data_IF_565712966119
#
_entry.id   IF_565712966119
#
_cell.length_a   1.000
_cell.length_b   1.000
_cell.length_c   1.000
_cell.angle_alpha   90.00
_cell.angle_beta   90.00
_cell.angle_gamma   90.00
#
_symmetry.space_group_name_H-M   'P 1'
#
loop_
_entity.id
_entity.type
_entity.pdbx_description
1 polymer ?
#
# COMPACT_ATOMS: atom_id res chain seq x y z
N UNK A 1 33.95 -9.51 13.29
CA UNK A 1 32.97 -8.34 12.88
C UNK A 1 33.80 -6.57 12.93
N UNK A 2 33.87 -6.40 11.59
CA UNK A 2 34.28 -4.62 11.57
C UNK A 2 33.14 -4.03 12.24
N UNK A 3 34.25 -3.13 12.61
CA UNK A 3 33.29 -1.40 13.25
C UNK A 3 33.41 -0.43 12.44
N UNK A 4 32.63 0.28 12.14
CA UNK A 4 32.35 1.18 10.77
C UNK A 4 32.26 2.80 11.69
N UNK A 5 32.95 3.84 11.05
CA UNK A 5 32.62 4.69 12.20
C UNK A 5 31.50 5.71 10.80
N UNK A 6 30.64 6.30 11.47
CA UNK A 6 29.54 7.28 10.77
C UNK A 6 29.83 7.28 10.01
N UNK A 7 31.21 8.21 9.17
CA UNK A 7 31.41 8.53 7.90
C UNK A 7 31.64 7.40 7.07
N UNK A 8 32.31 6.47 7.35
CA UNK A 8 31.92 5.06 5.91
C UNK A 8 30.75 4.50 5.67
N UNK A 9 29.73 4.23 7.36
CA UNK A 9 28.39 4.00 6.78
C UNK A 9 27.67 5.32 5.95
N UNK A 10 27.90 6.11 6.18
CA UNK A 10 27.29 6.99 5.82
C UNK A 10 27.58 7.04 4.13
N UNK A 11 29.01 6.81 4.04
CA UNK A 11 29.33 6.54 2.61
C UNK A 11 28.75 4.95 1.79
N UNK A 12 28.71 4.02 2.35
CA UNK A 12 27.97 2.62 2.27
C UNK A 12 26.33 2.61 1.91
N UNK A 13 25.86 3.14 2.78
CA UNK A 13 24.06 3.49 3.20
C UNK A 13 23.81 4.50 2.02
N UNK A 14 24.54 5.58 1.64
CA UNK A 14 24.46 6.64 0.72
C UNK A 14 22.69 7.47 1.28
N UNK A 15 23.66 7.78 2.85
CA UNK A 15 22.65 8.81 3.92
C UNK A 15 23.74 9.73 4.37
N UNK A 16 23.08 11.08 4.49
CA UNK A 16 23.63 11.87 5.56
C UNK A 16 24.11 11.90 6.69
N UNK A 17 25.60 11.81 7.08
CA UNK A 17 25.63 11.90 8.84
C UNK A 17 24.71 12.17 9.90
N UNK A 18 24.61 13.28 8.99
CA UNK A 18 23.45 14.01 9.88
C UNK A 18 21.75 13.49 10.16
N UNK A 19 21.63 12.75 9.10
CA UNK A 19 20.43 12.13 9.01
C UNK A 19 20.63 10.47 10.33
N UNK A 20 21.53 10.12 9.91
CA UNK A 20 21.84 9.34 10.89
C UNK A 20 21.67 9.34 12.59
N UNK A 21 22.32 10.64 12.43
CA UNK A 21 22.47 10.99 13.82
C UNK A 21 21.04 11.26 14.27
N UNK A 22 19.73 12.28 13.98
CA UNK A 22 18.74 12.20 13.78
C UNK A 22 18.34 11.35 14.14
N UNK A 23 18.17 9.51 13.29
CA UNK A 23 17.46 8.74 13.35
C UNK A 23 17.82 7.47 14.84
N UNK A 24 19.31 8.18 15.05
CA UNK A 24 19.41 7.44 16.35
C UNK A 24 18.65 8.73 17.82
N UNK A 25 19.45 9.98 17.72
CA UNK A 25 19.01 11.00 19.13
C UNK A 25 17.55 10.93 18.89
N UNK A 26 16.76 11.51 17.65
CA UNK A 26 15.54 11.90 17.78
C UNK A 26 14.19 10.81 18.03
N UNK A 27 14.68 9.49 17.21
CA UNK A 27 13.76 8.48 17.08
C UNK A 27 13.90 7.06 17.75
N UNK A 28 15.45 6.98 18.23
CA UNK A 28 15.90 5.66 18.55
C UNK A 28 15.81 5.02 17.91
N UNK A 29 15.94 4.78 16.26
CA UNK A 29 16.25 4.15 15.36
C UNK A 29 17.69 3.06 15.14
N UNK A 30 18.74 3.72 15.82
CA UNK A 30 19.76 3.17 15.60
C UNK A 30 20.57 3.15 17.42
N UNK A 31 21.26 2.15 17.77
CA UNK A 31 22.01 2.20 18.98
C UNK A 31 23.09 1.57 18.75
N UNK A 32 24.14 2.63 18.03
CA UNK A 32 25.93 2.38 18.27
C UNK A 32 26.65 2.40 19.27
N UNK A 33 27.68 1.89 18.76
CA UNK A 33 28.44 1.27 19.80
C UNK A 33 29.14 2.84 20.13
N UNK A 34 29.97 2.80 21.66
CA UNK A 34 30.78 4.44 21.51
C UNK A 34 31.74 3.46 22.05
N UNK A 35 32.97 4.63 21.24
CA UNK A 35 34.54 4.40 21.55
C UNK A 35 34.55 5.38 23.23
N UNK A 36 35.69 4.77 23.60
CA UNK A 36 36.55 5.71 25.19
C UNK A 36 36.41 7.14 24.76
N UNK A 37 36.98 7.31 23.52
CA UNK A 37 36.59 8.42 22.92
C UNK A 37 35.43 9.21 22.46
N UNK A 38 34.19 8.38 22.53
CA UNK A 38 32.90 8.98 22.29
C UNK A 38 32.47 8.89 20.69
N UNK A 39 33.28 8.43 20.02
CA UNK A 39 32.66 8.07 18.30
C UNK A 39 31.99 6.69 18.61
N UNK A 40 31.10 6.75 17.51
CA UNK A 40 30.30 6.01 17.25
C UNK A 40 30.59 5.06 16.17
N UNK A 41 30.64 3.80 16.80
CA UNK A 41 31.12 2.82 15.54
C UNK A 41 29.79 1.73 15.39
N UNK A 42 29.51 1.55 14.42
CA UNK A 42 28.65 0.78 13.66
C UNK A 42 29.07 -0.99 13.25
N UNK A 43 28.22 -1.97 13.73
CA UNK A 43 28.15 -3.21 12.90
C UNK A 43 27.59 -3.25 11.51
N UNK A 44 27.96 -4.42 10.71
CA UNK A 44 27.23 -5.08 10.07
C UNK A 44 25.58 -5.27 9.70
N UNK A 45 25.44 -5.87 10.94
CA UNK A 45 23.96 -5.65 11.34
C UNK A 45 23.83 -3.93 11.47
N UNK A 46 24.41 -3.12 12.29
CA UNK A 46 23.75 -1.54 12.20
C UNK A 46 23.28 -1.27 10.62
N UNK A 47 24.05 -1.47 9.62
CA UNK A 47 24.38 -0.80 8.12
C UNK A 47 23.17 -1.95 7.66
N UNK A 48 23.01 -2.99 7.97
CA UNK A 48 21.55 -3.11 7.30
C UNK A 48 20.29 -2.66 7.81
N UNK A 49 20.22 -2.46 9.14
CA UNK A 49 19.52 -1.59 10.08
C UNK A 49 18.87 -0.56 9.30
N UNK A 50 20.04 0.07 8.54
CA UNK A 50 19.96 1.42 8.18
C UNK A 50 19.45 1.75 7.00
N UNK A 51 20.17 0.29 6.22
CA UNK A 51 19.31 -0.12 4.73
C UNK A 51 17.85 -0.10 4.83
N UNK A 52 17.39 -0.71 5.32
CA UNK A 52 16.50 -1.14 5.94
C UNK A 52 14.93 -0.06 6.48
N UNK A 53 15.76 0.81 6.84
CA UNK A 53 15.24 2.24 7.35
C UNK A 53 14.68 3.10 6.12
N UNK A 54 15.99 3.00 5.32
CA UNK A 54 16.23 4.04 4.20
C UNK A 54 15.14 3.81 3.14
N UNK A 55 14.90 1.82 2.69
CA UNK A 55 13.71 1.68 2.21
C UNK A 55 12.63 1.91 2.75
N UNK A 56 12.14 2.32 3.70
CA UNK A 56 10.72 2.59 4.84
C UNK A 56 10.82 4.13 4.06
N UNK A 57 11.96 4.68 4.11
CA UNK A 57 11.35 5.89 4.19
C UNK A 57 11.37 6.58 2.40
N UNK A 58 12.54 5.77 1.87
CA UNK A 58 11.94 5.75 0.56
C UNK A 58 10.87 5.64 -0.29
N UNK A 59 10.07 4.77 0.44
CA UNK A 59 8.69 4.27 0.14
C UNK A 59 7.21 4.90 1.10
N UNK A 60 7.85 6.52 1.61
CA UNK A 60 6.89 7.45 2.10
C UNK A 60 6.87 7.25 3.23
N UNK A 61 7.26 6.02 4.00
CA UNK A 61 6.73 6.19 5.42
C UNK A 61 7.39 6.89 6.15
N UNK A 62 6.78 7.74 7.35
CA UNK A 62 7.31 8.68 8.06
C UNK A 62 8.23 7.93 8.99
N UNK A 63 9.40 8.75 9.43
CA UNK A 63 10.43 8.09 10.04
C UNK A 63 9.87 8.09 11.43
N UNK A 64 9.36 8.99 12.25
CA UNK A 64 8.70 8.24 13.54
C UNK A 64 7.96 6.82 13.59
N UNK A 65 7.44 6.59 12.16
CA UNK A 65 6.23 5.12 12.18
C UNK A 65 7.27 4.35 11.81
N UNK A 66 8.61 4.28 11.42
CA UNK A 66 9.52 3.16 11.43
C UNK A 66 9.78 2.26 11.88
N UNK A 67 10.65 3.04 13.58
CA UNK A 67 10.27 1.78 14.85
C UNK A 67 9.09 0.97 15.22
N UNK A 68 8.28 0.94 14.86
CA UNK A 68 7.27 0.49 14.95
C UNK A 68 7.43 -1.32 13.58
N UNK A 69 8.15 -0.84 12.61
CA UNK A 69 7.35 -1.82 11.30
C UNK A 69 9.02 -2.46 11.58
N UNK A 70 10.22 -2.08 12.59
CA UNK A 70 11.08 -2.52 12.75
C UNK A 70 11.58 -3.60 14.04
N UNK A 71 10.71 -3.77 14.36
CA UNK A 71 9.93 -4.31 15.99
C UNK A 71 10.09 -5.80 15.64
N UNK A 72 10.41 -6.84 16.35
CA UNK A 72 10.19 -8.05 15.90
C UNK A 72 8.97 -8.61 15.91
N UNK A 73 8.16 -8.11 16.47
CA UNK A 73 6.77 -8.55 16.05
C UNK A 73 5.87 -8.36 14.65
N UNK A 74 6.87 -7.06 13.87
CA UNK A 74 6.94 -6.43 12.90
C UNK A 74 7.41 -7.76 11.43
N UNK A 75 8.46 -8.04 12.01
CA UNK A 75 9.13 -8.87 11.73
C UNK A 75 8.34 -10.31 11.48
N UNK A 76 7.87 -10.90 12.23
CA UNK A 76 7.54 -11.62 12.09
C UNK A 76 5.83 -11.59 11.31
N UNK A 77 5.15 -10.52 11.84
CA UNK A 77 3.93 -10.37 10.65
C UNK A 77 3.98 -10.30 9.38
N UNK A 78 5.49 -9.36 8.77
CA UNK A 78 6.06 -9.33 7.50
C UNK A 78 6.22 -10.82 6.99
N UNK A 79 6.80 -11.73 8.08
CA UNK A 79 7.31 -12.94 7.34
C UNK A 79 5.44 -13.70 7.28
N UNK A 80 4.69 -13.81 8.12
CA UNK A 80 3.61 -14.21 7.64
C UNK A 80 3.07 -13.76 6.37
N UNK A 81 3.09 -12.55 6.03
CA UNK A 81 2.10 -12.06 4.81
C UNK A 81 2.59 -12.83 3.56
N UNK A 82 4.24 -12.49 3.88
CA UNK A 82 5.17 -12.88 2.99
C UNK A 82 4.74 -14.15 2.42
N UNK A 83 4.66 -14.89 3.57
CA UNK A 83 4.31 -16.83 3.39
C UNK A 83 2.56 -16.86 2.47
N UNK A 84 1.63 -15.52 2.61
CA UNK A 84 0.57 -16.02 2.26
C UNK A 84 0.66 -15.49 0.76
N UNK A 85 1.86 -14.72 0.61
CA UNK A 85 1.93 -14.50 -0.29
C UNK A 85 2.31 -15.35 -1.51
N UNK A 86 3.72 -16.04 -1.23
CA UNK A 86 3.65 -16.92 -1.72
C UNK A 86 2.84 -18.12 -2.27
N UNK A 87 2.10 -18.68 -1.02
CA UNK A 87 0.75 -19.50 -1.17
C UNK A 87 0.01 -18.95 -2.36
N UNK A 88 -0.27 -17.86 -2.29
CA UNK A 88 -1.39 -16.94 -3.46
C UNK A 88 -0.51 -17.14 -4.83
N UNK A 89 0.93 -17.04 -4.98
CA UNK A 89 1.77 -16.97 -6.35
C UNK A 89 1.58 -18.55 -6.72
N UNK A 90 1.72 -19.67 -6.04
CA UNK A 90 1.81 -21.06 -6.25
C UNK A 90 0.22 -21.67 -6.70
N UNK A 91 -0.76 -20.55 -6.17
CA UNK A 91 -1.88 -21.08 -6.84
C UNK A 91 -2.11 -20.39 -8.43
N UNK A 92 -1.57 -19.25 -8.45
CA UNK A 92 -2.13 -18.48 -9.96
C UNK A 92 -0.74 -19.22 -10.82
N UNK A 93 0.64 -19.81 -10.39
CA UNK A 93 1.57 -20.15 -11.13
C UNK A 93 0.72 -22.06 -11.59
N UNK A 94 0.52 -22.70 -10.70
CA UNK A 94 -0.06 -23.94 -11.19
C UNK A 94 -1.68 -23.46 -11.67
N UNK A 95 -1.99 -22.55 -12.57
CA UNK A 95 -3.42 -22.48 -12.84
C UNK A 95 -4.57 -22.66 -11.84
N UNK A 96 -4.78 -22.97 -10.69
CA UNK A 96 -5.31 -24.03 -10.21
C UNK A 96 -6.75 -22.48 -9.46
N UNK A 97 -7.25 -21.28 -10.34
CA UNK A 97 -8.07 -20.26 -10.22
C UNK A 97 -9.32 -20.67 -9.31
N UNK A 98 -9.63 -22.01 -9.44
CA UNK A 98 -10.81 -22.18 -8.41
C UNK A 98 -10.20 -22.16 -6.80
N UNK A 99 -9.27 -23.02 -6.79
CA UNK A 99 -8.91 -23.16 -5.23
C UNK A 99 -8.23 -21.72 -5.50
N UNK A 100 -7.60 -21.01 -5.78
CA UNK A 100 -7.42 -19.71 -5.51
C UNK A 100 -8.65 -18.75 -4.83
N UNK A 101 -9.77 -18.93 -5.89
CA UNK A 101 -11.16 -18.32 -5.61
C UNK A 101 -11.49 -19.01 -3.70
N UNK A 102 -11.52 -20.05 -3.84
CA UNK A 102 -11.75 -20.80 -2.55
C UNK A 102 -11.25 -19.58 -1.53
N UNK A 103 -9.83 -20.42 -1.32
CA UNK A 103 -8.64 -19.61 -0.30
C UNK A 103 -9.10 -18.01 -0.50
N UNK A 104 -9.23 -17.45 -1.05
CA UNK A 104 -9.52 -16.14 -1.20
C UNK A 104 -10.95 -15.74 -0.67
N UNK A 105 -11.66 -16.20 -0.46
CA UNK A 105 -13.32 -16.36 0.03
C UNK A 105 -12.95 -16.33 1.77
N UNK A 106 -11.95 -17.31 1.65
CA UNK A 106 -12.13 -18.25 3.43
C UNK A 106 -10.46 -16.81 4.26
N UNK A 107 -9.85 -16.36 3.33
CA UNK A 107 -9.43 -15.32 3.54
C UNK A 107 -10.00 -13.88 3.85
N UNK A 108 -10.94 -13.67 2.88
CA UNK A 108 -11.59 -12.16 3.03
C UNK A 108 -12.88 -12.63 3.82
N UNK A 109 -13.04 -13.36 4.72
CA UNK A 109 -13.76 -14.11 5.69
C UNK A 109 -12.99 -13.56 7.21
N UNK A 110 -11.84 -13.91 7.18
CA UNK A 110 -10.82 -13.80 8.52
C UNK A 110 -10.47 -12.41 8.53
N UNK A 111 -9.89 -11.70 7.27
CA UNK A 111 -9.44 -10.19 7.76
C UNK A 111 -10.37 -9.06 6.98
N UNK A 112 -10.08 -7.85 7.49
CA UNK A 112 -10.72 -6.87 6.87
C UNK A 112 -9.87 -6.81 4.90
N UNK A 113 -11.07 -6.10 4.50
CA UNK A 113 -10.73 -5.73 3.47
C UNK A 113 -8.98 -4.86 2.86
N UNK A 114 -9.25 -3.76 4.34
CA UNK A 114 -8.06 -2.97 4.48
C UNK A 114 -6.69 -4.12 4.35
N UNK A 115 -6.45 -4.85 5.81
CA UNK A 115 -5.70 -5.28 6.02
C UNK A 115 -5.04 -6.54 4.60
N UNK A 116 -6.00 -7.11 4.01
CA UNK A 116 -4.99 -8.13 2.95
C UNK A 116 -5.17 -6.99 1.22
N UNK A 117 -5.29 -6.03 1.35
CA UNK A 117 -4.63 -5.10 0.53
C UNK A 117 -3.50 -4.56 0.86
N UNK A 118 -3.30 -4.29 1.34
CA UNK A 118 -2.12 -3.42 2.37
C UNK A 118 -0.89 -4.57 2.36
N UNK A 119 -1.07 -5.99 2.92
CA UNK A 119 -0.21 -6.49 2.73
C UNK A 119 -0.22 -7.85 2.61
N UNK A 120 -1.02 -8.40 1.56
CA UNK A 120 -1.13 -9.38 0.55
C UNK A 120 -1.58 -8.78 -1.22
N UNK A 121 -2.06 -7.98 -1.07
CA UNK A 121 -2.49 -7.99 -2.68
C UNK A 121 -1.82 -6.82 -3.52
N UNK A 122 -1.67 -5.29 -2.84
CA UNK A 122 -0.73 -4.44 -3.18
C UNK A 122 0.83 -5.05 -3.01
N UNK A 123 1.31 -5.56 -2.23
CA UNK A 123 2.80 -5.88 -2.37
C UNK A 123 2.79 -7.14 -3.55
N UNK A 124 2.25 -8.35 -3.63
CA UNK A 124 2.05 -9.45 -4.30
C UNK A 124 1.87 -8.43 -6.01
N UNK A 125 1.01 -7.79 -6.13
CA UNK A 125 0.56 -6.93 -7.47
C UNK A 125 2.32 -6.29 -7.79
N UNK A 126 2.74 -5.91 -7.03
CA UNK A 126 3.91 -5.04 -7.22
C UNK A 126 5.25 -5.54 -7.80
N UNK A 127 5.19 -6.96 -7.15
CA UNK A 127 5.91 -7.85 -7.36
C UNK A 127 5.42 -8.81 -8.88
N UNK A 128 4.33 -8.70 -9.23
CA UNK A 128 4.50 -8.82 -10.40
C UNK A 128 4.52 -8.34 -11.36
N UNK A 129 4.47 -6.90 -11.10
CA UNK A 129 4.33 -5.73 -12.22
C UNK A 129 6.28 -5.85 -13.05
N UNK A 130 6.12 -6.27 -13.97
CA UNK A 130 7.23 -6.46 -15.20
C UNK A 130 6.80 -5.92 -16.34
N UNK A 131 7.80 -6.08 -17.56
CA UNK A 131 7.73 -6.46 -18.72
C UNK A 131 7.61 -7.73 -19.14
N UNK A 132 7.68 -8.21 -18.20
CA UNK A 132 8.20 -10.30 -19.08
C UNK A 132 6.54 -10.78 -18.80
N UNK A 133 6.66 -11.69 -20.14
CA UNK A 133 4.96 -11.48 -20.53
C UNK A 133 4.34 -12.40 -19.14
N UNK A 134 4.68 -13.76 -18.64
CA UNK A 134 4.32 -14.39 -17.79
C UNK A 134 3.98 -13.95 -16.11
N UNK A 135 5.05 -12.74 -16.28
CA UNK A 135 4.25 -12.24 -14.69
C UNK A 135 3.48 -11.25 -14.97
N UNK A 136 3.23 -10.13 -16.28
CA UNK A 136 2.22 -9.74 -16.67
C UNK A 136 0.66 -10.76 -16.70
N UNK A 137 0.97 -12.03 -17.31
CA UNK A 137 -0.11 -13.12 -16.95
C UNK A 137 -0.79 -13.19 -16.46
N UNK A 138 0.58 -13.65 -14.91
CA UNK A 138 0.48 -14.02 -13.80
C UNK A 138 -1.39 -12.69 -12.42
N UNK A 139 -0.14 -11.81 -13.59
CA UNK A 139 -0.98 -10.30 -12.78
C UNK A 139 -1.97 -10.23 -13.10
N UNK A 140 -2.31 -10.16 -14.56
CA UNK A 140 -3.61 -10.30 -14.99
C UNK A 140 -4.54 -11.53 -14.74
N UNK A 141 -3.91 -12.63 -14.41
CA UNK A 141 -4.90 -13.45 -13.44
C UNK A 141 -5.11 -13.22 -12.43
N UNK A 142 -4.47 -12.43 -11.32
CA UNK A 142 -4.77 -11.99 -10.15
C UNK A 142 -5.70 -11.12 -10.28
N UNK A 143 -5.94 -10.28 -11.14
CA UNK A 143 -6.09 -9.29 -10.40
C UNK A 143 -7.97 -9.50 -11.58
N UNK A 144 -8.59 -10.44 -12.54
CA UNK A 144 -8.76 -10.75 -12.54
C UNK A 144 -10.35 -11.83 -11.85
N UNK A 145 -9.51 -12.86 -10.95
CA UNK A 145 -9.63 -13.14 -9.45
C UNK A 145 -10.27 -12.33 -8.84
N UNK A 146 -9.56 -11.60 -8.00
CA UNK A 146 -10.05 -10.07 -7.47
C UNK A 146 -11.39 -9.36 -7.60
N UNK A 147 -10.96 -8.92 -8.88
CA UNK A 147 -12.01 -8.24 -9.35
C UNK A 147 -13.49 -9.01 -9.50
N UNK A 148 -13.20 -10.40 -9.57
CA UNK A 148 -14.73 -11.13 -9.23
C UNK A 148 -14.98 -11.10 -7.95
N UNK A 149 -14.32 -11.61 -7.13
CA UNK A 149 -14.64 -11.57 -5.65
C UNK A 149 -15.33 -10.15 -5.15
N UNK A 150 -14.56 -9.16 -5.45
CA UNK A 150 -15.37 -8.24 -5.11
C UNK A 150 -16.24 -7.72 -5.35
N UNK A 151 -16.92 -8.13 -6.85
CA UNK A 151 -18.23 -8.12 -7.07
C UNK A 151 -18.88 -8.80 -6.37
N UNK A 152 -18.80 -9.75 -5.93
CA UNK A 152 -19.54 -10.52 -4.79
C UNK A 152 -19.46 -9.97 -3.51
N UNK A 153 -18.34 -9.85 -3.07
CA UNK A 153 -18.35 -8.54 -1.77
C UNK A 153 -19.37 -7.40 -2.50
N UNK A 154 -19.16 -6.59 -3.10
CA UNK A 154 -20.12 -5.17 -3.84
C UNK A 154 -21.79 -5.54 -3.34
N UNK A 155 -21.84 -6.74 -4.38
CA UNK A 155 -23.32 -7.09 -4.13
C UNK A 155 -24.17 -7.56 -2.64
N UNK A 156 -23.33 -7.95 -1.79
CA UNK A 156 -23.59 -8.63 -0.61
C UNK A 156 -23.68 -6.90 0.42
N UNK A 157 -22.94 -5.87 -0.02
CA UNK A 157 -23.15 -4.57 0.83
C UNK A 157 -24.57 -4.10 -0.06
N UNK A 158 -24.83 -4.13 -1.00
CA UNK A 158 -26.08 -3.40 -1.64
C UNK A 158 -27.11 -3.92 -0.49
N UNK A 159 -27.60 -4.83 0.13
CA UNK A 159 -28.30 -5.33 0.54
C UNK A 159 -28.80 -5.05 1.89
N UNK A 160 -27.45 -3.92 2.48
CA UNK A 160 -27.84 -2.83 3.52
C UNK A 160 -28.28 -1.78 3.36
N UNK A 161 -28.96 -1.43 4.13
CA UNK A 161 -29.60 0.31 3.91
C UNK A 161 -28.23 0.96 4.16
N UNK A 162 -27.76 1.87 2.88
CA UNK A 162 -26.55 2.35 3.00
C UNK A 162 -26.76 3.75 2.06
N UNK A 163 -25.52 4.89 2.17
CA UNK A 163 -25.47 5.62 1.04
C UNK A 163 -24.87 4.95 -0.42
N UNK A 164 -25.38 5.82 -1.30
CA UNK A 164 -24.43 5.46 -2.38
C UNK A 164 -23.26 6.05 -2.73
N UNK A 165 -22.59 5.77 -3.70
CA UNK A 165 -21.36 6.46 -3.89
C UNK A 165 -20.87 5.43 -5.48
N UNK A 166 -19.78 6.69 -6.00
CA UNK A 166 -19.24 6.12 -6.84
C UNK A 166 -17.82 6.27 -7.22
N UNK A 167 -16.95 5.14 -7.39
CA UNK A 167 -15.44 5.23 -6.99
C UNK A 167 -14.93 5.43 -8.66
N UNK A 168 -14.50 6.64 -8.51
CA UNK A 168 -13.66 7.37 -9.61
C UNK A 168 -12.26 7.37 -9.63
N UNK A 169 -11.42 6.65 -10.70
CA UNK A 169 -10.33 7.24 -10.62
C UNK A 169 -9.94 8.64 -11.60
N UNK A 170 -8.90 9.06 -10.53
CA UNK A 170 -8.25 10.46 -11.56
C UNK A 170 -7.08 10.22 -11.35
N UNK A 171 -6.79 10.59 -12.91
CA UNK A 171 -4.94 10.51 -13.59
C UNK A 171 -4.17 9.17 -13.11
N UNK A 172 -4.97 7.97 -12.85
CA UNK A 172 -4.25 6.65 -12.84
C UNK A 172 -4.26 5.80 -13.42
N UNK A 173 -3.25 4.69 -13.45
CA UNK A 173 -3.30 3.61 -14.89
C UNK A 173 -3.73 2.36 -14.09
N UNK A 174 -3.30 2.18 -13.10
CA UNK A 174 -4.22 0.95 -12.34
C UNK A 174 -5.52 1.14 -12.05
N UNK A 175 -6.07 0.28 -13.07
CA UNK A 175 -7.81 0.07 -12.80
C UNK A 175 -8.58 -0.60 -11.88
N UNK A 176 -7.71 -2.03 -11.17
CA UNK A 176 -7.89 -3.12 -10.54
C UNK A 176 -7.65 -2.40 -9.02
N UNK A 177 -7.14 -1.34 -8.79
CA UNK A 177 -6.62 -0.36 -7.83
C UNK A 177 -8.19 -0.04 -7.04
N UNK A 178 -8.91 0.36 -8.71
CA UNK A 178 -10.74 0.93 -7.82
C UNK A 178 -11.14 0.02 -7.70
N UNK A 179 -11.18 -1.21 -7.96
CA UNK A 179 -11.92 -2.16 -7.47
C UNK A 179 -11.76 -2.52 -5.73
N UNK A 180 -10.03 -2.47 -5.29
CA UNK A 180 -9.45 -2.55 -4.25
C UNK A 180 -10.24 -1.59 -3.38
N UNK A 181 -10.31 -0.52 -3.49
CA UNK A 181 -10.45 0.63 -3.09
C UNK A 181 -11.96 0.53 -3.05
N UNK A 182 -12.75 0.24 -3.41
CA UNK A 182 -14.41 0.07 -3.45
C UNK A 182 -15.12 -1.04 -2.46
N UNK A 183 -13.76 -2.13 -2.63
CA UNK A 183 -14.20 -3.10 -1.36
C UNK A 183 -13.74 -2.57 -0.16
N UNK A 184 -13.18 -1.90 0.04
CA UNK A 184 -13.04 -1.20 1.57
C UNK A 184 -14.19 -0.20 1.85
N UNK A 185 -14.03 0.87 0.57
CA UNK A 185 -15.67 1.81 0.85
C UNK A 185 -16.94 0.76 0.81
N UNK A 186 -17.37 -0.43 0.45
CA UNK A 186 -17.98 -1.25 0.76
C UNK A 186 -18.33 -1.63 2.47
N UNK A 187 -17.16 -2.05 2.97
CA UNK A 187 -17.01 -2.43 4.32
C UNK A 187 -17.23 -1.40 5.10
N UNK A 188 -16.79 0.35 5.28
CA UNK A 188 -16.94 1.22 5.45
C UNK A 188 -18.44 1.63 5.38
N UNK A 189 -19.39 1.02 5.09
CA UNK A 189 -21.06 0.89 4.43
C UNK A 189 -21.15 1.89 3.29
N UNK A 190 -20.63 1.81 2.60
CA UNK A 190 -20.78 2.35 0.99
C UNK A 190 -21.50 1.60 0.12
N UNK A 191 -22.55 1.66 -0.75
CA UNK A 191 -23.19 0.97 -2.09
C UNK A 191 -22.46 1.20 -3.14
N UNK A 192 -21.31 0.97 -3.86
CA UNK A 192 -20.44 1.08 -4.62
C UNK A 192 -20.69 0.66 -5.92
N UNK A 193 -20.29 1.90 -6.84
CA UNK A 193 -20.18 1.19 -8.04
C UNK A 193 -19.30 2.00 -8.68
N UNK A 194 -18.00 1.34 -9.75
CA UNK A 194 -16.67 1.95 -9.70
C UNK A 194 -16.92 1.92 -11.26
N UNK A 195 -15.88 2.69 -11.26
CA UNK A 195 -15.90 3.61 -12.90
C UNK A 195 -14.85 2.45 -13.68
N UNK A 196 -15.39 2.14 -14.69
CA UNK A 196 -14.65 0.86 -15.46
C UNK A 196 -12.98 0.78 -15.63
N UNK A 197 -13.05 2.47 -16.03
CA UNK A 197 -11.54 3.57 -15.99
C UNK A 197 -11.57 4.64 -15.62
N UNK A 198 -9.62 5.08 -15.04
CA UNK A 198 -9.87 6.31 -14.83
C UNK A 198 -9.91 7.15 -16.21
N UNK A 199 -10.20 8.56 -15.21
CA UNK A 199 -10.83 9.87 -16.01
C UNK A 199 -9.11 9.99 -15.76
N UNK A 200 -8.99 11.25 -16.72
CA UNK A 200 -7.52 12.28 -17.24
C UNK A 200 -8.25 13.48 -16.45
N UNK A 201 -9.18 13.68 -16.74
CA UNK A 201 -10.48 15.15 -16.29
C UNK A 201 -11.59 14.45 -15.72
N UNK A 202 -11.55 14.84 -14.05
CA UNK A 202 -12.55 14.49 -13.41
C UNK A 202 -13.42 16.50 -13.57
N UNK A 203 -14.44 15.93 -13.87
CA UNK A 203 -15.61 16.88 -13.38
C UNK A 203 -16.60 16.45 -12.76
N UNK A 204 -16.74 16.68 -11.66
CA UNK A 204 -18.02 16.62 -10.35
C UNK A 204 -19.50 16.83 -10.95
N UNK A 205 -19.80 17.95 -12.13
CA UNK A 205 -20.82 18.45 -12.74
C UNK A 205 -21.23 16.96 -13.32
N UNK A 206 -21.00 16.30 -13.99
CA UNK A 206 -21.26 15.28 -15.11
C UNK A 206 -21.79 14.01 -14.07
N UNK A 207 -21.69 13.89 -12.66
CA UNK A 207 -22.28 13.39 -11.86
C UNK A 207 -23.20 13.69 -11.26
N UNK A 208 -24.21 14.49 -11.42
CA UNK A 208 -25.36 15.14 -10.28
C UNK A 208 -25.79 14.03 -9.56
N UNK A 209 -26.31 14.13 -8.86
CA UNK A 209 -26.60 13.81 -7.14
C UNK A 209 -25.81 12.32 -7.00
N UNK A 210 -24.85 12.15 -7.69
CA UNK A 210 -23.99 11.04 -7.06
C UNK A 210 -22.97 11.41 -5.82
N UNK A 211 -22.15 10.67 -4.65
CA UNK A 211 -21.43 10.84 -4.18
C UNK A 211 -19.66 10.15 -5.10
N UNK A 212 -18.88 11.39 -4.78
CA UNK A 212 -17.57 10.77 -5.55
C UNK A 212 -16.73 10.27 -4.34
N UNK A 213 -16.47 9.24 -4.66
CA UNK A 213 -14.87 8.39 -4.01
C UNK A 213 -13.99 8.52 -4.54
N UNK A 214 -12.90 9.35 -4.94
CA UNK A 214 -12.22 9.70 -5.94
C UNK A 214 -10.31 9.04 -5.58
N UNK A 215 -10.08 8.39 -6.58
CA UNK A 215 -8.97 7.51 -5.82
C UNK A 215 -7.54 8.56 -6.61
N UNK A 216 -6.83 8.71 -6.07
CA UNK A 216 -5.80 10.01 -7.16
C UNK A 216 -4.20 8.81 -7.26
N UNK A 217 -3.96 7.98 -6.80
CA UNK A 217 -2.79 7.08 -6.38
C UNK A 217 -2.70 7.30 -5.22
N UNK A 218 -1.17 6.55 -4.71
CA UNK A 218 -0.77 6.42 -3.62
C UNK A 218 -0.25 7.69 -2.99
N UNK A 219 -0.24 8.60 -3.89
CA UNK A 219 0.80 10.13 -3.42
C UNK A 219 -0.11 11.01 -4.25
N UNK A 220 -1.26 11.98 -3.66
CA UNK A 220 -1.93 12.44 -4.98
C UNK A 220 -0.88 13.94 -4.42
N UNK A 221 -0.97 14.58 -6.03
CA UNK A 221 -0.19 15.59 -6.02
C UNK A 221 -0.65 16.80 -5.33
N UNK A 222 0.00 17.61 -4.81
CA UNK A 222 -0.91 19.17 -4.24
C UNK A 222 -1.78 20.12 -5.19
N UNK A 223 -2.11 20.20 -6.45
CA UNK A 223 -2.69 20.48 -7.36
C UNK A 223 -4.06 19.79 -7.09
N UNK A 224 -3.82 17.90 -7.12
CA UNK A 224 -5.32 17.17 -6.73
C UNK A 224 -5.51 17.72 -5.75
N UNK A 225 -5.19 17.76 -4.25
CA UNK A 225 -5.68 17.79 -3.11
C UNK A 225 -6.55 19.12 -2.85
N UNK A 226 -6.01 20.35 -3.74
CA UNK A 226 -6.55 21.18 -4.03
C UNK A 226 -7.85 21.82 -4.36
N UNK A 227 -7.53 20.90 -5.56
CA UNK A 227 -8.80 20.28 -6.29
C UNK A 227 -10.19 20.25 -5.73
N UNK A 228 -10.10 18.69 -4.94
CA UNK A 228 -10.50 17.85 -4.38
C UNK A 228 -11.58 18.33 -3.01
N UNK A 229 -10.54 19.82 -2.46
CA UNK A 229 -11.10 20.92 -1.61
C UNK A 229 -11.77 21.68 -2.04
N UNK A 230 -11.66 22.21 -3.23
CA UNK A 230 -12.45 23.11 -3.66
C UNK A 230 -13.79 22.81 -4.34
N UNK A 231 -14.01 21.32 -4.94
CA UNK A 231 -14.95 20.63 -5.59
C UNK A 231 -16.25 20.76 -4.10
N UNK A 232 -15.34 20.59 -2.87
CA UNK A 232 -16.07 20.16 -1.61
C UNK A 232 -16.83 21.63 -0.98
N UNK A 233 -15.67 22.87 -1.47
CA UNK A 233 -16.34 23.90 -1.21
C UNK A 233 -17.28 24.69 -1.74
N UNK A 234 -17.33 24.50 -2.95
CA UNK A 234 -18.55 24.46 -3.92
C UNK A 234 -19.30 23.26 -3.73
N UNK A 235 -19.67 22.76 -3.09
CA UNK A 235 -21.15 21.82 -2.10
C UNK A 235 -20.76 20.43 -2.72
N UNK A 236 -20.26 20.31 -4.34
CA UNK A 236 -19.72 18.69 -4.41
C UNK A 236 -19.14 17.46 -3.95
N UNK A 237 -20.44 16.77 -3.38
CA UNK A 237 -20.22 15.89 -2.82
C UNK A 237 -18.57 14.57 -3.17
N UNK A 238 -17.81 15.18 -3.07
CA UNK A 238 -16.48 14.25 -3.66
C UNK A 238 -15.42 14.48 -2.34
N UNK A 239 -15.04 13.25 -2.20
CA UNK A 239 -14.46 12.64 -0.90
C UNK A 239 -13.18 11.68 -1.62
N UNK A 240 -12.03 11.91 -0.98
CA UNK A 240 -10.84 11.35 -1.44
C UNK A 240 -10.90 9.70 -0.60
N UNK A 241 -10.41 8.92 -1.44
CA UNK A 241 -9.81 7.49 -1.13
C UNK A 241 -8.92 7.49 -0.33
N UNK A 242 -8.16 6.73 0.32
CA UNK A 242 -7.18 7.06 1.25
C UNK A 242 -6.24 5.98 0.56
N UNK A 243 -4.98 6.59 -0.05
CA UNK A 243 -3.99 5.32 -0.08
C UNK A 243 -3.57 5.05 1.24
N UNK A 244 -2.82 3.52 1.70
CA UNK A 244 -1.97 3.77 2.48
C UNK A 244 -0.49 4.01 2.31
#
# INVERSE_FOLDING_TARGET
>A
MALYTIGEVALLCDINPVTLRAWQRRYGLLKPQRTDGGHRLFTDADIDRIREIKGWIDNGVQVGKVKTLLSPEGQEEQDIWREQQEVLLRYLQSGHLHRLRVWLKDRGSEYPAQTLISHLFVPLRRRLQSQQPTLQALLSALDGVLINYICICLATARKKNSKDALVVGWNVQDTTRLWLEAWIAAQEGWRVDVLAHSLVQLRPELFDGQTLLVWCGESPTAAQKQQLTQWQAHGYPVFPLKGN
#
